data_IF_884066227679
#
_entry.id   IF_884066227679
#
_cell.length_a   1.000
_cell.length_b   1.000
_cell.length_c   1.000
_cell.angle_alpha   90.00
_cell.angle_beta   90.00
_cell.angle_gamma   90.00
#
_symmetry.space_group_name_H-M   'P 1'
#
loop_
_entity.id
_entity.type
_entity.pdbx_description
1 polymer ?
#
# COMPACT_ATOMS: atom_id res chain seq x y z
N UNK A 1 -33.40 -2.34 -2.98
CA UNK A 1 -32.58 -2.23 -1.51
C UNK A 1 -31.49 -1.61 -1.74
N UNK A 2 -31.25 -0.58 -1.26
CA UNK A 2 -29.89 0.13 -1.11
C UNK A 2 -28.63 -1.05 -0.67
N UNK A 3 -27.48 -1.23 -0.88
CA UNK A 3 -26.26 -2.44 -0.32
C UNK A 3 -26.03 -2.20 0.90
N UNK A 4 -26.22 -0.63 1.55
CA UNK A 4 -26.02 -0.37 2.81
C UNK A 4 -26.78 -0.95 3.66
N UNK A 5 -28.40 -0.82 3.37
CA UNK A 5 -28.83 -1.58 4.26
C UNK A 5 -28.75 -2.82 4.81
N UNK A 6 -28.44 -3.57 3.60
CA UNK A 6 -28.10 -5.21 3.88
C UNK A 6 -26.42 -5.40 4.35
N UNK A 7 -25.80 -5.12 5.02
CA UNK A 7 -24.35 -5.00 5.02
C UNK A 7 -24.72 -4.94 7.25
N UNK A 8 -23.78 -5.37 7.83
CA UNK A 8 -23.66 -6.02 9.08
C UNK A 8 -22.97 -4.62 9.44
N UNK A 9 -23.22 -5.12 10.95
CA UNK A 9 -22.25 -3.55 11.78
C UNK A 9 -20.78 -3.10 11.62
N UNK A 10 -20.05 -4.57 11.66
CA UNK A 10 -18.43 -4.50 11.22
C UNK A 10 -18.14 -3.96 9.93
N UNK A 11 -19.24 -4.30 8.98
CA UNK A 11 -19.06 -3.79 7.05
C UNK A 11 -19.36 -2.72 7.55
N UNK A 12 -19.84 -1.99 8.02
CA UNK A 12 -20.22 -0.27 8.09
C UNK A 12 -18.87 0.65 8.86
N UNK A 13 -18.12 -0.17 9.55
CA UNK A 13 -17.21 0.13 10.37
C UNK A 13 -15.78 0.18 9.44
N UNK A 14 -15.71 -1.15 8.93
CA UNK A 14 -15.29 -1.41 7.69
C UNK A 14 -14.86 -0.12 6.70
N UNK A 15 -16.25 -0.01 5.89
CA UNK A 15 -16.33 0.77 4.65
C UNK A 15 -15.84 2.46 5.28
N UNK A 16 -16.16 3.05 6.71
CA UNK A 16 -15.67 4.24 7.29
C UNK A 16 -14.04 4.08 7.75
N UNK A 17 -13.81 3.71 8.12
CA UNK A 17 -12.58 3.19 8.12
C UNK A 17 -11.53 3.53 6.79
N UNK A 18 -11.89 2.51 5.54
CA UNK A 18 -11.61 2.56 4.31
C UNK A 18 -11.58 4.00 3.77
N UNK A 19 -12.73 4.77 3.68
CA UNK A 19 -13.19 6.21 3.65
C UNK A 19 -12.63 7.27 3.79
N UNK A 20 -12.13 6.89 5.46
CA UNK A 20 -11.18 8.02 6.11
C UNK A 20 -9.86 7.78 5.74
N UNK A 21 -9.30 6.64 5.43
CA UNK A 21 -7.85 6.31 5.25
C UNK A 21 -7.30 6.13 3.67
N UNK A 22 -8.15 6.37 2.56
CA UNK A 22 -8.04 5.94 1.33
C UNK A 22 -7.27 7.30 0.90
N UNK A 23 -6.02 7.48 0.47
CA UNK A 23 -5.63 8.39 -0.06
C UNK A 23 -5.49 8.34 -1.54
N UNK A 24 -5.60 7.55 -2.22
CA UNK A 24 -5.58 7.02 -3.67
C UNK A 24 -6.58 6.22 -4.28
N UNK A 25 -6.91 6.34 -5.19
CA UNK A 25 -7.99 5.99 -6.22
C UNK A 25 -7.25 4.56 -6.42
N UNK A 26 -8.20 3.10 -6.56
CA UNK A 26 -7.97 2.12 -7.27
C UNK A 26 -7.07 1.62 -8.15
N UNK A 27 -7.38 2.59 -9.08
CA UNK A 27 -6.09 2.54 -10.31
C UNK A 27 -4.44 2.73 -9.76
N UNK A 28 -4.68 3.85 -9.01
CA UNK A 28 -3.23 3.91 -8.56
C UNK A 28 -2.87 3.22 -7.55
N UNK A 29 -3.38 2.95 -6.98
CA UNK A 29 -3.11 1.05 -6.10
C UNK A 29 -2.54 0.26 -6.93
N UNK A 30 -3.16 -0.59 -8.00
CA UNK A 30 -2.86 -1.22 -9.00
C UNK A 30 -1.73 -0.84 -9.82
N UNK A 31 -1.69 0.10 -9.95
CA UNK A 31 -0.51 0.74 -10.56
C UNK A 31 0.39 0.51 -9.80
N UNK A 32 0.85 1.12 -8.82
CA UNK A 32 1.76 0.95 -7.10
C UNK A 32 1.95 -0.18 -7.29
N UNK A 33 1.17 -1.17 -7.02
CA UNK A 33 1.49 -2.51 -6.98
C UNK A 33 1.94 -3.41 -8.25
N UNK A 34 1.66 -3.16 -9.44
CA UNK A 34 2.11 -3.44 -10.59
C UNK A 34 3.61 -3.04 -10.77
N UNK A 35 4.13 -1.55 -10.16
CA UNK A 35 5.36 -1.50 -10.38
C UNK A 35 6.63 -1.69 -9.48
N UNK A 36 5.91 -2.45 -8.74
CA UNK A 36 6.62 -3.45 -7.48
C UNK A 36 7.37 -4.92 -7.66
N UNK A 37 6.30 -5.56 -8.77
CA UNK A 37 6.63 -6.37 -9.28
C UNK A 37 7.97 -7.10 -9.26
N UNK A 38 8.46 -8.24 -9.01
CA UNK A 38 9.65 -8.37 -9.32
C UNK A 38 10.67 -7.99 -8.60
N UNK A 39 10.43 -7.19 -7.35
CA UNK A 39 11.76 -6.55 -6.33
C UNK A 39 11.68 -8.26 -5.36
N UNK A 40 12.88 -8.38 -4.79
CA UNK A 40 13.77 -9.42 -4.60
C UNK A 40 12.23 -9.69 -2.97
N UNK A 41 12.23 -8.37 -2.19
CA UNK A 41 11.25 -8.69 -0.99
C UNK A 41 10.22 -8.16 -1.34
N UNK A 42 9.72 -8.08 -2.10
CA UNK A 42 8.15 -7.24 -1.98
C UNK A 42 7.02 -8.80 -2.91
N UNK A 43 6.43 -9.69 -1.71
CA UNK A 43 5.45 -10.32 -2.44
C UNK A 43 4.08 -9.26 -2.31
N UNK A 44 3.12 -9.84 -2.86
CA UNK A 44 1.22 -9.92 -3.17
C UNK A 44 1.19 -8.67 -1.88
N UNK A 45 1.64 -9.51 -0.47
CA UNK A 45 1.26 -8.74 1.15
C UNK A 45 1.95 -7.90 1.17
N UNK A 46 3.16 -7.29 1.03
CA UNK A 46 3.95 -6.23 0.69
C UNK A 46 3.50 -5.30 -0.17
N UNK A 47 3.49 -5.64 -1.12
CA UNK A 47 2.80 -4.36 -2.40
C UNK A 47 1.34 -3.93 -2.00
N UNK A 48 0.32 -4.91 -1.66
CA UNK A 48 -0.46 -3.81 -0.71
C UNK A 48 -0.77 -3.15 0.47
N UNK A 49 0.50 -3.46 1.76
CA UNK A 49 0.57 -3.12 2.96
C UNK A 49 1.67 -1.55 1.90
N UNK A 50 2.57 -1.60 1.32
CA UNK A 50 3.11 0.17 0.31
C UNK A 50 2.12 1.01 0.01
N UNK A 51 0.80 0.22 -0.80
CA UNK A 51 -0.19 0.57 -1.62
C UNK A 51 -1.29 1.46 -0.30
N UNK A 52 -1.28 1.02 0.89
CA UNK A 52 -1.95 1.42 1.72
C UNK A 52 -1.16 2.62 2.29
N UNK A 53 0.30 2.34 2.65
CA UNK A 53 1.23 2.99 3.53
C UNK A 53 1.75 4.46 2.84
N UNK A 54 1.73 4.45 1.71
CA UNK A 54 2.40 5.03 0.85
C UNK A 54 3.58 5.49 1.04
N UNK A 55 4.87 4.66 1.55
CA UNK A 55 6.03 5.64 2.01
C UNK A 55 6.88 6.51 1.37
N UNK A 56 7.01 7.54 2.05
CA UNK A 56 7.38 8.77 1.21
C UNK A 56 9.09 9.31 1.53
N UNK A 57 9.76 8.21 3.04
CA UNK A 57 10.77 8.46 2.97
C UNK A 57 11.69 7.08 3.43
N UNK A 58 12.78 6.94 3.43
CA UNK A 58 13.53 5.38 3.28
C UNK A 58 13.32 4.63 5.25
N UNK A 59 12.58 5.54 5.73
CA UNK A 59 12.42 4.67 7.09
C UNK A 59 10.94 4.03 7.27
N UNK A 60 10.10 5.12 6.62
CA UNK A 60 8.78 4.31 6.19
C UNK A 60 9.12 2.84 5.81
N UNK A 61 9.50 2.60 4.41
CA UNK A 61 10.09 1.28 3.66
C UNK A 61 10.53 0.71 5.21
N UNK A 62 11.40 0.86 5.70
CA UNK A 62 11.97 -0.31 7.18
C UNK A 62 11.10 -0.55 8.17
N UNK A 63 10.41 0.73 8.11
CA UNK A 63 9.34 0.79 9.15
C UNK A 63 8.34 -0.40 8.71
N UNK A 64 7.84 -0.49 7.44
CA UNK A 64 7.13 -1.95 7.04
C UNK A 64 7.83 -3.34 6.79
N UNK A 65 9.07 -3.43 6.98
CA UNK A 65 10.29 -4.44 6.62
C UNK A 65 10.20 -5.05 8.18
N UNK A 66 10.20 -3.75 9.03
CA UNK A 66 10.85 -3.87 10.31
C UNK A 66 10.58 -5.52 11.10
N UNK A 67 9.74 -6.31 11.18
CA UNK A 67 9.68 -7.57 11.71
C UNK A 67 10.45 -8.58 10.67
N UNK A 68 10.81 -8.56 9.82
CA UNK A 68 11.50 -9.48 8.67
C UNK A 68 12.81 -9.67 9.29
N UNK A 69 13.12 -11.18 8.90
CA UNK A 69 15.03 -11.67 9.10
C UNK A 69 15.78 -11.20 8.42
N UNK A 70 15.73 -10.42 7.15
CA UNK A 70 16.00 -9.73 6.13
C UNK A 70 16.42 -8.02 5.96
N UNK A 71 17.28 -7.15 5.47
CA UNK A 71 16.94 -6.14 5.35
C UNK A 71 16.66 -6.17 3.88
N UNK A 72 15.92 -4.57 3.60
CA UNK A 72 15.94 -4.43 2.26
C UNK A 72 17.08 -3.69 1.53
N UNK A 73 17.82 -3.04 0.85
CA UNK A 73 18.60 -2.36 0.41
C UNK A 73 18.46 -1.26 0.36
N UNK A 74 19.29 -0.67 -0.18
CA UNK A 74 18.94 0.89 -0.28
C UNK A 74 18.61 1.44 -2.10
N UNK A 75 18.53 0.42 -2.31
CA UNK A 75 18.77 0.70 -4.07
C UNK A 75 16.93 0.16 -4.35
N UNK A 76 16.56 -1.08 -3.42
CA UNK A 76 15.46 -1.70 -3.56
C UNK A 76 14.27 -0.33 -2.64
N UNK A 77 14.90 -0.08 -1.92
CA UNK A 77 14.35 1.12 -1.26
C UNK A 77 13.86 2.24 -2.00
N UNK A 78 14.36 3.08 -2.25
CA UNK A 78 14.06 3.71 -3.90
C UNK A 78 13.66 3.56 -4.57
N UNK A 79 13.52 2.00 -4.93
CA UNK A 79 12.55 1.99 -6.12
C UNK A 79 11.06 1.74 -5.66
N UNK A 80 11.10 1.20 -4.31
CA UNK A 80 9.64 1.21 -3.54
C UNK A 80 9.06 2.76 -3.49
N UNK A 81 9.90 3.92 -3.10
CA UNK A 81 9.50 5.28 -2.70
C UNK A 81 9.60 5.62 -4.63
N UNK A 82 9.88 4.95 -5.26
CA UNK A 82 10.02 5.81 -6.93
C UNK A 82 8.57 5.35 -7.14
N UNK A 83 8.22 3.89 -7.07
CA UNK A 83 7.09 3.37 -7.49
C UNK A 83 5.85 3.73 -6.95
N UNK A 84 5.79 4.83 -5.49
CA UNK A 84 4.85 5.06 -4.93
C UNK A 84 4.70 6.64 -5.40
N UNK A 85 5.94 7.26 -5.66
CA UNK A 85 5.54 8.56 -6.13
C UNK A 85 5.22 8.83 -7.91
N UNK A 86 5.81 7.80 -8.59
CA UNK A 86 5.28 7.82 -10.04
C UNK A 86 3.57 7.64 -10.26
N UNK A 87 3.25 6.28 -9.36
CA UNK A 87 1.77 6.40 -9.54
C UNK A 87 1.11 6.69 -8.79
N UNK A 88 1.24 8.17 -7.84
CA UNK A 88 0.03 8.39 -7.17
C UNK A 88 0.38 9.91 -7.17
N UNK A 89 1.16 10.32 -7.76
CA UNK A 89 1.28 11.97 -8.17
C UNK A 89 0.55 11.97 -9.59
N UNK A 90 -0.66 13.38 -9.24
CA UNK A 90 -0.69 13.82 -10.52
C UNK A 90 -0.49 15.45 -10.71
#
# INVERSE_FOLDING_TARGET
>A
MNLIEQIQYEHKLALDHVRHLTRITRSEAEAVMAALDGLEHVDAYYAAKIADILPAHPDDVRAIFARERFSVGSDEIEAIIAAVQENTEA
#
